data_IF_282345639467
#
_entry.id   IF_282345639467
#
_cell.length_a   1.000
_cell.length_b   1.000
_cell.length_c   1.000
_cell.angle_alpha   90.00
_cell.angle_beta   90.00
_cell.angle_gamma   90.00
#
_symmetry.space_group_name_H-M   'P 1'
#
loop_
_entity.id
_entity.type
_entity.pdbx_description
1 polymer ?
#
# COMPACT_ATOMS: atom_id res chain seq x y z
N UNK A 1 -7.43 -3.78 -24.60
CA UNK A 1 -6.22 -3.01 -23.68
C UNK A 1 -7.10 -2.40 -22.24
N UNK A 2 -7.00 -3.30 -21.11
CA UNK A 2 -7.58 -2.07 -20.14
C UNK A 2 -6.74 -1.19 -19.76
N UNK A 3 -7.42 0.42 -19.76
CA UNK A 3 -6.08 1.25 -18.99
C UNK A 3 -6.80 1.41 -17.62
N UNK A 4 -5.34 1.25 -17.24
CA UNK A 4 -5.64 1.81 -15.49
C UNK A 4 -5.46 3.10 -14.99
N UNK A 5 -6.65 2.99 -14.10
CA UNK A 5 -6.61 4.61 -13.68
C UNK A 5 -5.91 5.17 -12.81
N UNK A 6 -5.68 6.19 -12.16
CA UNK A 6 -4.24 7.01 -11.47
C UNK A 6 -4.04 6.30 -10.06
N UNK A 7 -5.41 5.66 -9.50
CA UNK A 7 -5.15 4.91 -8.62
C UNK A 7 -4.66 3.53 -8.32
N UNK A 8 -5.10 3.03 -9.72
CA UNK A 8 -4.37 1.52 -10.01
C UNK A 8 -2.92 1.42 -9.77
N UNK A 9 -2.44 2.91 -10.76
CA UNK A 9 -1.27 3.15 -11.22
C UNK A 9 -0.70 3.23 -9.29
N UNK A 10 -1.12 4.51 -9.03
CA UNK A 10 -0.41 4.75 -7.23
C UNK A 10 -0.56 3.18 -6.57
N UNK A 11 -1.86 2.32 -6.33
CA UNK A 11 -1.33 1.30 -5.58
C UNK A 11 -0.39 0.11 -6.12
N UNK A 12 -0.02 -0.12 -7.99
CA UNK A 12 0.88 -0.96 -8.23
C UNK A 12 2.22 -0.05 -7.50
N UNK A 13 2.57 1.12 -7.77
CA UNK A 13 3.65 2.00 -7.11
C UNK A 13 4.19 1.43 -5.37
N UNK A 14 3.20 1.62 -4.68
CA UNK A 14 3.01 1.08 -3.57
C UNK A 14 3.35 -0.21 -2.96
N UNK A 15 2.62 -0.93 -3.55
CA UNK A 15 3.10 -2.62 -3.60
C UNK A 15 4.41 -3.11 -4.41
N UNK A 16 5.27 -2.34 -5.37
CA UNK A 16 6.68 -2.61 -5.83
C UNK A 16 7.45 -1.85 -4.31
N UNK A 17 7.29 -0.36 -3.75
CA UNK A 17 7.72 -0.23 -2.93
C UNK A 17 7.60 -0.90 -1.36
N UNK A 18 6.79 -2.03 -1.33
CA UNK A 18 6.56 -2.49 -0.18
C UNK A 18 6.89 -3.96 -0.06
N UNK A 19 6.69 -4.17 -1.05
CA UNK A 19 8.03 -5.49 -1.93
C UNK A 19 9.22 -5.35 -1.11
N UNK A 20 9.56 -4.22 -2.02
CA UNK A 20 11.52 -4.55 -2.47
C UNK A 20 11.44 -3.75 -0.37
N UNK A 21 10.89 -3.25 0.45
CA UNK A 21 10.81 -3.07 1.60
C UNK A 21 10.88 -4.66 2.28
N UNK A 22 10.37 -5.45 1.97
CA UNK A 22 9.66 -6.68 3.09
C UNK A 22 10.94 -7.65 2.40
N UNK A 23 11.65 -7.42 0.72
CA UNK A 23 12.95 -8.26 0.23
C UNK A 23 14.19 -8.12 1.48
N UNK A 24 14.60 -6.54 1.41
CA UNK A 24 15.34 -5.84 1.82
C UNK A 24 15.66 -6.16 3.68
N UNK A 25 14.66 -6.81 3.88
CA UNK A 25 14.13 -6.76 5.60
C UNK A 25 14.34 -8.54 5.61
N UNK A 26 14.72 -9.17 4.77
CA UNK A 26 14.42 -11.09 4.32
C UNK A 26 12.67 -11.39 5.46
N UNK A 27 11.99 -10.41 4.90
CA UNK A 27 10.01 -11.07 4.78
C UNK A 27 9.42 -11.09 3.92
N UNK A 28 8.40 -12.05 3.94
CA UNK A 28 7.61 -12.11 3.04
C UNK A 28 6.01 -10.94 2.70
N UNK A 29 5.75 -10.88 4.29
CA UNK A 29 4.97 -10.11 4.80
C UNK A 29 4.79 -9.14 5.73
N UNK A 30 4.47 -7.91 5.69
CA UNK A 30 4.65 -7.12 7.31
C UNK A 30 4.04 -7.82 7.94
N UNK A 31 3.52 -8.50 8.22
CA UNK A 31 3.25 -9.25 9.38
C UNK A 31 4.55 -9.84 10.17
N UNK A 32 5.53 -10.09 9.36
CA UNK A 32 6.80 -10.36 10.30
C UNK A 32 7.44 -8.99 10.99
N UNK A 33 7.17 -7.94 10.45
CA UNK A 33 7.93 -6.74 10.61
C UNK A 33 7.80 -6.04 11.89
N UNK A 34 8.96 -5.74 12.82
CA UNK A 34 8.71 -4.92 13.73
C UNK A 34 8.25 -4.05 14.34
N UNK A 35 8.41 -3.15 12.98
CA UNK A 35 7.66 -2.04 12.72
C UNK A 35 6.30 -1.81 12.27
N UNK A 36 5.57 -2.86 12.28
CA UNK A 36 4.41 -2.97 11.76
C UNK A 36 3.41 -2.01 12.49
N UNK A 37 3.23 -1.70 13.66
CA UNK A 37 2.41 -0.77 14.17
C UNK A 37 2.84 0.61 13.82
N UNK A 38 3.80 0.75 13.20
CA UNK A 38 4.42 2.57 13.12
C UNK A 38 5.27 1.94 11.84
N UNK A 39 4.71 1.92 10.82
CA UNK A 39 5.55 1.80 9.52
C UNK A 39 4.49 2.58 8.82
N UNK A 40 5.04 3.79 8.13
CA UNK A 40 4.92 5.22 7.55
C UNK A 40 4.21 4.16 5.47
N UNK A 41 5.29 3.47 5.54
CA UNK A 41 5.38 2.56 4.34
C UNK A 41 4.15 1.84 4.15
N UNK A 42 4.02 1.02 4.92
CA UNK A 42 2.58 0.22 5.30
C UNK A 42 1.22 0.72 5.11
N UNK A 43 1.47 1.82 5.80
CA UNK A 43 -0.04 3.00 6.29
C UNK A 43 -0.26 3.62 4.35
N UNK A 44 0.63 4.38 3.95
CA UNK A 44 0.74 4.70 2.63
C UNK A 44 0.46 3.43 1.34
N UNK A 45 0.74 2.03 1.98
CA UNK A 45 -0.23 1.12 0.57
C UNK A 45 -1.19 0.90 1.29
N UNK A 46 -1.87 1.11 2.44
CA UNK A 46 -3.13 0.90 3.32
C UNK A 46 -4.11 1.78 2.03
N UNK A 47 -3.35 2.74 2.66
CA UNK A 47 -3.86 4.61 2.26
C UNK A 47 -4.77 3.93 0.40
N UNK A 48 -3.68 3.44 -0.46
CA UNK A 48 -3.49 3.37 -2.00
C UNK A 48 -4.18 2.10 -2.12
N UNK A 49 -4.52 1.26 -1.08
CA UNK A 49 -5.75 0.45 -1.67
C UNK A 49 -6.96 0.72 -1.27
N UNK A 50 -7.09 1.38 -0.51
CA UNK A 50 -8.24 2.43 -0.44
C UNK A 50 -9.13 3.51 -1.41
N UNK A 51 -8.10 3.91 -1.42
CA UNK A 51 -8.31 4.76 -2.62
C UNK A 51 -8.43 4.13 -4.19
N UNK A 52 -7.64 3.60 -4.43
CA UNK A 52 -8.02 2.08 -5.39
C UNK A 52 -9.15 1.61 -5.01
N UNK A 53 -9.40 1.06 -4.23
CA UNK A 53 -11.13 -0.07 -3.90
C UNK A 53 -11.90 1.84 -4.27
N UNK A 54 -12.14 2.83 -4.00
CA UNK A 54 -13.14 3.97 -3.51
C UNK A 54 -12.62 4.74 -4.71
N UNK A 55 -11.71 4.56 -5.87
CA UNK A 55 -11.76 6.21 -6.96
C UNK A 55 -11.62 7.01 -5.93
N UNK A 56 -10.68 7.16 -4.81
CA UNK A 56 -10.24 8.03 -4.00
C UNK A 56 -11.61 8.69 -3.27
N UNK A 57 -12.49 8.55 -3.76
CA UNK A 57 -14.05 8.52 -2.47
C UNK A 57 -13.67 8.33 -1.48
N UNK A 58 -13.13 9.31 -0.68
CA UNK A 58 -13.00 9.33 0.95
C UNK A 58 -13.96 8.45 1.72
N UNK A 59 -13.85 6.76 2.16
CA UNK A 59 -15.05 6.61 3.25
C UNK A 59 -14.06 6.58 3.94
N UNK A 60 -14.74 7.26 5.33
CA UNK A 60 -14.02 7.53 6.23
C UNK A 60 -13.28 6.38 7.46
N UNK A 61 -12.34 6.48 6.81
CA UNK A 61 -11.10 6.07 8.10
C UNK A 61 -9.78 7.14 8.41
N UNK A 62 -10.43 7.58 9.78
CA UNK A 62 -8.84 7.98 10.23
C UNK A 62 -8.64 7.22 11.15
N UNK A 63 -7.07 6.79 10.73
CA UNK A 63 -6.44 5.97 11.32
C UNK A 63 -5.26 6.92 12.56
#
# INVERSE_FOLDING_TARGET
MAFMDKWEIALEDKIEELKQCQLSKELNSCLGCKDINNCALRDSYLTAVYESMNKGEGGGFEF
#
